data_IF_239855435588
#
_entry.id   IF_239855435588
#
_cell.length_a   1.000
_cell.length_b   1.000
_cell.length_c   1.000
_cell.angle_alpha   90.00
_cell.angle_beta   90.00
_cell.angle_gamma   90.00
#
_symmetry.space_group_name_H-M   'P 1'
#
loop_
_entity.id
_entity.type
_entity.pdbx_description
1 polymer ?
#
# COMPACT_ATOMS: atom_id res chain seq x y z
N UNK A 1 -32.50 5.85 -16.85
CA UNK A 1 -32.11 7.05 -17.29
C UNK A 1 -30.37 7.72 -16.96
N UNK A 2 -29.94 8.00 -17.68
CA UNK A 2 -28.35 8.30 -17.62
C UNK A 2 -28.31 9.20 -16.60
N UNK A 3 -27.22 9.65 -15.85
CA UNK A 3 -26.53 10.26 -16.11
C UNK A 3 -24.91 9.91 -15.92
N UNK A 4 -24.40 10.55 -16.79
CA UNK A 4 -22.89 10.76 -16.70
C UNK A 4 -22.02 12.02 -16.64
N UNK A 5 -21.38 12.06 -15.77
CA UNK A 5 -20.83 13.23 -15.18
C UNK A 5 -19.25 12.91 -15.96
N UNK A 6 -19.24 13.42 -16.56
CA UNK A 6 -17.59 13.91 -17.41
C UNK A 6 -17.08 14.87 -16.62
N UNK A 7 -16.49 14.54 -15.66
CA UNK A 7 -15.21 15.82 -15.29
C UNK A 7 -13.91 15.86 -16.25
N UNK A 8 -14.12 16.91 -16.75
CA UNK A 8 -12.85 17.24 -17.60
C UNK A 8 -11.73 18.20 -16.92
N UNK A 9 -10.73 18.21 -16.32
CA UNK A 9 -9.86 18.53 -16.03
C UNK A 9 -8.90 19.74 -16.95
N UNK A 10 -9.17 21.01 -17.28
CA UNK A 10 -8.14 21.69 -17.82
C UNK A 10 -7.35 21.99 -17.41
N UNK A 11 -5.87 21.60 -18.39
CA UNK A 11 -4.57 21.79 -18.11
C UNK A 11 -4.48 23.35 -18.29
N UNK A 12 -4.45 24.33 -17.94
CA UNK A 12 -3.95 25.82 -18.56
C UNK A 12 -2.17 25.84 -18.24
N UNK A 13 -1.53 25.60 -19.00
CA UNK A 13 0.10 26.10 -19.09
C UNK A 13 0.10 27.65 -19.10
N UNK A 14 0.67 28.23 -18.24
CA UNK A 14 1.34 30.06 -18.14
C UNK A 14 2.98 30.10 -18.53
N UNK A 15 3.28 30.10 -19.77
CA UNK A 15 4.63 30.23 -19.72
C UNK A 15 4.77 31.92 -19.81
N UNK A 16 5.18 32.30 -18.66
CA UNK A 16 5.79 33.41 -18.55
C UNK A 16 7.47 34.22 -18.72
N UNK A 17 7.74 34.58 -19.73
CA UNK A 17 9.36 35.26 -19.97
C UNK A 17 8.82 36.55 -20.26
N UNK A 18 9.68 37.08 -19.32
CA UNK A 18 9.90 38.21 -18.83
C UNK A 18 11.73 39.15 -19.05
N UNK A 19 11.89 39.08 -19.88
CA UNK A 19 13.71 39.71 -20.21
C UNK A 19 13.04 41.05 -19.88
N UNK A 20 13.71 41.67 -19.03
CA UNK A 20 14.32 43.06 -18.48
C UNK A 20 15.45 43.56 -18.21
N UNK A 21 16.25 43.45 -19.56
CA UNK A 21 17.65 44.50 -19.16
C UNK A 21 17.39 45.74 -18.47
N UNK A 22 17.80 46.42 -17.04
CA UNK A 22 18.48 47.23 -16.79
C UNK A 22 19.30 47.62 -15.72
N UNK A 23 20.45 48.09 -16.56
CA UNK A 23 21.70 48.66 -15.64
C UNK A 23 21.38 50.13 -14.82
N UNK A 24 21.54 49.87 -13.74
CA UNK A 24 21.66 51.26 -12.57
C UNK A 24 22.84 50.91 -11.96
N UNK A 25 23.62 51.46 -12.03
CA UNK A 25 25.16 51.80 -10.99
C UNK A 25 24.04 52.47 -10.10
N UNK A 26 24.59 52.35 -9.07
CA UNK A 26 24.33 52.96 -7.95
C UNK A 26 24.92 52.09 -6.68
N UNK A 27 26.47 52.27 -6.37
CA UNK A 27 26.91 52.01 -4.66
C UNK A 27 26.09 51.91 -3.67
N UNK A 28 26.76 51.37 -2.33
CA UNK A 28 26.38 51.20 -1.04
C UNK A 28 25.55 49.83 -0.77
N UNK A 29 26.43 49.95 0.02
CA UNK A 29 26.87 48.96 1.13
C UNK A 29 26.35 47.26 0.80
N UNK A 30 27.55 46.27 1.34
CA UNK A 30 26.82 44.68 0.86
C UNK A 30 26.46 45.10 1.96
N UNK A 31 25.39 44.51 2.47
CA UNK A 31 24.57 43.74 3.28
C UNK A 31 24.62 42.47 2.70
N UNK A 32 25.74 42.08 3.40
CA UNK A 32 26.07 40.08 3.22
C UNK A 32 24.29 39.82 3.70
N UNK A 33 23.47 39.50 2.90
CA UNK A 33 22.46 38.61 3.25
C UNK A 33 23.14 36.95 3.35
N UNK A 34 22.99 36.68 4.98
CA UNK A 34 23.61 35.09 5.19
C UNK A 34 22.17 34.75 4.23
N UNK A 35 22.61 33.84 3.31
CA UNK A 35 21.79 32.66 2.59
C UNK A 35 21.75 31.63 3.39
N UNK A 36 20.51 30.95 3.61
CA UNK A 36 19.83 30.14 4.82
C UNK A 36 20.71 29.21 4.63
N UNK A 37 21.56 28.27 4.88
CA UNK A 37 22.03 27.32 4.51
C UNK A 37 20.76 26.25 5.02
N UNK A 38 20.86 25.33 3.93
CA UNK A 38 19.72 24.47 3.37
C UNK A 38 20.40 23.01 4.68
N UNK A 39 18.86 23.27 5.20
CA UNK A 39 18.54 22.55 6.23
C UNK A 39 19.49 20.79 5.88
N UNK A 40 20.43 19.95 7.31
CA UNK A 40 20.51 18.99 6.41
C UNK A 40 19.24 17.31 5.88
N UNK A 41 19.67 17.24 4.93
CA UNK A 41 18.69 16.22 4.56
C UNK A 41 17.99 15.00 5.80
N UNK A 42 16.63 15.11 6.00
CA UNK A 42 16.32 14.27 7.06
C UNK A 42 17.04 12.94 7.00
N UNK A 43 17.65 12.12 8.09
CA UNK A 43 18.14 10.73 8.26
C UNK A 43 17.59 9.72 7.29
N UNK A 44 18.48 9.07 6.63
CA UNK A 44 17.55 8.00 5.82
C UNK A 44 17.13 6.92 6.53
N UNK A 45 15.82 6.27 6.74
CA UNK A 45 15.33 5.08 6.96
C UNK A 45 16.27 4.21 7.22
N UNK A 46 16.55 3.25 8.38
CA UNK A 46 17.12 2.63 8.97
C UNK A 46 16.83 1.24 8.05
N UNK A 47 18.01 0.66 7.60
CA UNK A 47 17.56 -0.32 6.80
C UNK A 47 17.02 -1.63 7.19
N UNK A 48 15.70 -2.31 6.68
CA UNK A 48 15.20 -3.43 7.23
C UNK A 48 16.03 -4.44 7.59
N UNK A 49 15.45 -5.28 8.50
CA UNK A 49 16.38 -6.51 9.35
C UNK A 49 16.62 -7.63 8.18
N UNK A 50 17.08 -8.11 8.04
CA UNK A 50 17.84 -9.20 7.23
C UNK A 50 16.37 -10.23 7.09
N UNK A 51 15.53 -10.44 5.27
CA UNK A 51 14.26 -10.97 5.74
C UNK A 51 13.45 -10.56 6.35
N UNK A 52 13.77 -9.22 6.35
CA UNK A 52 12.00 -8.23 6.64
C UNK A 52 12.18 -7.36 5.34
N UNK A 53 12.56 -7.64 4.17
CA UNK A 53 12.57 -6.54 3.08
C UNK A 53 10.82 -6.48 2.62
N UNK A 54 10.77 -5.58 1.93
CA UNK A 54 9.75 -5.85 0.64
C UNK A 54 9.47 -7.12 0.08
N UNK A 55 10.77 -7.70 -0.74
CA UNK A 55 10.89 -8.44 -1.37
C UNK A 55 10.59 -9.90 -1.38
N UNK A 56 10.82 -9.78 0.47
CA UNK A 56 10.59 -10.79 1.57
C UNK A 56 8.98 -10.73 1.78
N UNK A 57 8.32 -10.23 1.80
CA UNK A 57 6.87 -10.54 2.16
C UNK A 57 6.34 -10.20 0.67
N UNK A 58 6.77 -9.81 -0.57
CA UNK A 58 6.60 -10.36 -1.74
C UNK A 58 6.27 -11.56 -2.17
N UNK A 59 7.73 -12.28 -2.17
CA UNK A 59 7.92 -14.20 -1.89
C UNK A 59 6.84 -14.59 -0.89
N UNK A 60 6.83 -14.19 -0.02
CA UNK A 60 5.80 -15.21 1.48
C UNK A 60 4.27 -14.99 1.00
N UNK A 61 4.01 -13.76 0.09
CA UNK A 61 2.53 -13.91 -0.51
C UNK A 61 2.53 -14.31 -1.53
N UNK A 62 3.19 -14.55 -2.83
CA UNK A 62 2.99 -15.24 -3.65
C UNK A 62 3.30 -16.96 -3.57
N UNK A 63 3.75 -17.26 -2.53
CA UNK A 63 3.64 -18.58 -2.20
C UNK A 63 2.59 -18.95 -0.79
N UNK A 64 2.14 -18.56 -0.36
CA UNK A 64 0.70 -18.27 0.21
C UNK A 64 -0.67 -18.15 -1.07
N UNK A 65 -0.51 -17.41 -1.41
CA UNK A 65 -1.46 -17.59 -2.79
C UNK A 65 -1.36 -18.97 -3.70
N UNK A 66 -0.32 -19.31 -4.54
CA UNK A 66 -0.22 -20.64 -4.85
C UNK A 66 -0.75 -21.63 -4.37
N UNK A 67 -0.54 -21.68 -3.16
CA UNK A 67 -0.87 -22.43 -2.24
C UNK A 67 -2.32 -22.53 -1.75
N UNK A 68 -2.86 -21.43 -1.58
CA UNK A 68 -4.39 -21.31 -1.56
C UNK A 68 -4.87 -21.35 -2.59
N UNK A 69 -4.85 -21.14 -3.82
CA UNK A 69 -4.80 -21.04 -5.60
C UNK A 69 -5.78 -22.83 -5.49
N UNK A 70 -4.09 -23.32 -5.21
CA UNK A 70 -4.31 -25.34 -5.12
C UNK A 70 -5.13 -25.61 -4.11
N UNK A 71 -5.34 -25.27 -2.63
CA UNK A 71 -6.32 -25.56 -2.06
C UNK A 71 -7.87 -25.42 -1.96
N UNK A 72 -7.97 -24.20 -2.80
CA UNK A 72 -9.73 -23.48 -3.50
C UNK A 72 -9.93 -24.56 -5.00
N UNK A 73 -8.80 -25.00 -5.83
CA UNK A 73 -9.20 -26.07 -6.91
C UNK A 73 -9.58 -26.94 -6.25
N UNK A 74 -9.01 -27.73 -5.24
CA UNK A 74 -9.38 -29.05 -4.16
C UNK A 74 -10.55 -29.14 -3.48
N UNK A 75 -11.15 -27.86 -3.35
CA UNK A 75 -12.34 -27.48 -2.30
C UNK A 75 -13.44 -26.77 -3.03
N UNK A 76 -14.06 -27.23 -3.84
CA UNK A 76 -14.86 -26.61 -5.07
C UNK A 76 -16.02 -25.72 -3.45
N UNK A 77 -16.25 -26.56 -2.76
CA UNK A 77 -17.16 -25.75 -1.61
C UNK A 77 -16.61 -24.76 -1.08
N UNK A 78 -15.45 -24.68 -0.40
CA UNK A 78 -14.70 -23.42 -0.06
C UNK A 78 -14.76 -22.44 -1.41
N UNK A 79 -14.02 -22.75 -2.44
CA UNK A 79 -13.98 -21.79 -3.47
C UNK A 79 -15.37 -21.44 -4.30
N UNK A 80 -16.51 -21.88 -3.47
CA UNK A 80 -18.03 -21.27 -4.21
C UNK A 80 -18.20 -19.80 -3.08
N UNK A 81 -17.38 -20.45 -1.60
CA UNK A 81 -17.93 -19.85 -0.62
C UNK A 81 -17.11 -18.79 -0.70
N UNK A 82 -16.14 -18.43 -0.99
CA UNK A 82 -14.90 -17.04 -1.31
C UNK A 82 -15.82 -16.41 -2.40
N UNK A 83 -15.93 -17.41 -3.14
CA UNK A 83 -16.35 -16.57 -4.79
C UNK A 83 -17.58 -15.86 -4.45
N UNK A 84 -18.63 -16.12 -3.47
CA UNK A 84 -19.95 -15.39 -3.20
C UNK A 84 -19.76 -14.12 -2.45
N UNK A 85 -18.72 -13.69 -1.75
CA UNK A 85 -18.06 -12.43 -1.04
C UNK A 85 -18.19 -11.46 -1.64
N UNK A 86 -17.88 -11.59 -3.44
CA UNK A 86 -17.41 -10.48 -4.31
C UNK A 86 -18.79 -9.39 -4.17
N UNK A 87 -17.67 -8.31 -3.72
CA UNK A 87 -19.02 -7.17 -3.98
C UNK A 87 -19.65 -6.93 -2.38
N UNK A 88 -19.54 -7.60 -1.79
CA UNK A 88 -20.35 -7.51 0.07
C UNK A 88 -19.20 -6.47 0.54
N UNK A 89 -19.70 -5.55 1.44
CA UNK A 89 -18.61 -4.52 2.53
C UNK A 89 -17.87 -5.71 3.28
N UNK A 90 -16.93 -4.93 3.38
CA UNK A 90 -15.65 -5.27 4.18
C UNK A 90 -15.93 -6.09 5.29
N UNK A 91 -17.71 -4.98 6.06
CA UNK A 91 -17.68 -5.87 7.64
C UNK A 91 -18.68 -7.15 7.29
N UNK A 92 -19.33 -7.31 6.31
CA UNK A 92 -20.26 -8.45 6.11
C UNK A 92 -19.27 -9.72 5.40
N UNK A 93 -18.03 -9.21 5.05
CA UNK A 93 -17.48 -10.03 4.58
C UNK A 93 -16.44 -11.12 5.81
N UNK A 94 -16.24 -10.07 6.79
CA UNK A 94 -15.84 -10.41 8.15
C UNK A 94 -16.84 -11.55 8.76
N UNK A 95 -18.05 -11.19 8.98
CA UNK A 95 -18.82 -11.76 9.68
C UNK A 95 -18.76 -13.11 8.92
N UNK A 96 -19.33 -13.16 7.82
CA UNK A 96 -19.10 -14.39 6.82
C UNK A 96 -18.52 -15.22 6.95
N UNK A 97 -17.14 -14.70 6.77
CA UNK A 97 -15.83 -15.65 7.15
C UNK A 97 -15.61 -15.89 8.49
N UNK A 98 -15.81 -15.16 9.21
CA UNK A 98 -15.69 -15.99 10.39
C UNK A 98 -16.95 -17.03 10.82
N UNK A 99 -18.43 -16.58 11.11
CA UNK A 99 -19.29 -17.94 11.22
C UNK A 99 -18.60 -19.01 9.91
N UNK A 100 -18.33 -19.05 8.84
CA UNK A 100 -18.18 -19.89 7.84
C UNK A 100 -16.73 -20.58 9.02
N UNK A 101 -15.87 -20.33 9.08
CA UNK A 101 -15.00 -20.72 9.71
C UNK A 101 -15.07 -21.40 11.00
N UNK A 102 -16.19 -20.50 11.86
CA UNK A 102 -16.39 -21.36 13.21
C UNK A 102 -17.15 -22.83 13.05
N UNK A 103 -18.17 -22.76 11.59
CA UNK A 103 -18.80 -23.75 11.45
C UNK A 103 -18.12 -25.23 10.77
N UNK A 104 -16.46 -24.43 10.15
CA UNK A 104 -15.50 -25.51 9.06
C UNK A 104 -14.46 -25.50 9.99
N UNK A 105 -14.14 -26.39 11.64
CA UNK A 105 -12.86 -26.02 11.73
C UNK A 105 -11.89 -26.57 11.24
N UNK A 106 -12.15 -27.54 9.98
CA UNK A 106 -11.19 -28.29 9.36
C UNK A 106 -10.20 -27.13 8.10
N UNK A 107 -11.34 -26.61 7.81
CA UNK A 107 -11.11 -25.36 6.80
C UNK A 107 -10.32 -24.47 7.00
N UNK A 108 -10.40 -24.03 8.46
CA UNK A 108 -9.99 -23.20 9.52
C UNK A 108 -8.57 -23.74 9.26
N UNK A 109 -7.82 -24.53 9.60
CA UNK A 109 -7.17 -25.07 10.12
C UNK A 109 -5.97 -25.06 9.03
N UNK A 110 -6.44 -25.68 8.49
CA UNK A 110 -5.79 -25.72 6.64
C UNK A 110 -5.58 -24.44 5.73
N UNK A 111 -6.54 -23.64 5.91
CA UNK A 111 -6.23 -22.09 5.80
C UNK A 111 -5.24 -21.58 6.58
N UNK A 112 -5.40 -21.65 7.72
CA UNK A 112 -4.29 -21.17 8.73
C UNK A 112 -2.80 -21.53 8.69
N UNK A 113 -2.92 -23.04 7.86
CA UNK A 113 -1.57 -23.77 7.46
C UNK A 113 -0.77 -22.94 6.05
N UNK A 114 -1.87 -22.75 5.63
CA UNK A 114 -1.43 -21.84 4.22
C UNK A 114 -0.52 -20.44 4.66
N UNK A 115 -1.49 -20.14 5.40
CA UNK A 115 -0.82 -18.55 5.75
C UNK A 115 0.16 -18.87 6.60
N UNK A 116 0.40 -19.71 6.82
CA UNK A 116 1.71 -20.17 8.07
C UNK A 116 3.03 -18.58 7.53
N UNK A 117 3.55 -19.15 6.56
CA UNK A 117 4.56 -17.90 5.93
C UNK A 117 4.21 -16.59 6.41
N UNK A 118 3.08 -16.08 5.90
CA UNK A 118 2.79 -14.94 6.12
C UNK A 118 2.86 -14.06 7.88
N UNK A 119 2.02 -15.24 8.41
CA UNK A 119 1.97 -15.45 9.70
C UNK A 119 3.70 -15.16 10.88
N UNK A 120 4.37 -16.00 10.13
CA UNK A 120 5.90 -16.54 10.72
C UNK A 120 6.33 -14.75 10.24
N UNK A 121 6.51 -14.68 8.86
CA UNK A 121 7.14 -12.87 8.41
C UNK A 121 6.49 -11.82 9.43
N UNK A 122 5.32 -11.93 9.58
CA UNK A 122 4.75 -10.87 10.69
C UNK A 122 5.32 -11.08 12.14
N UNK A 123 5.60 -11.98 12.60
CA UNK A 123 5.91 -12.22 14.02
C UNK A 123 7.86 -12.06 14.06
N UNK A 124 8.32 -12.25 13.11
CA UNK A 124 9.95 -11.68 12.84
C UNK A 124 9.90 -10.88 12.83
N UNK A 125 9.08 -9.86 11.75
CA UNK A 125 9.60 -8.60 11.37
C UNK A 125 8.79 -7.08 12.02
N UNK A 126 7.75 -8.03 12.88
CA UNK A 126 7.22 -7.06 13.38
C UNK A 126 6.24 -6.22 12.27
N UNK A 127 5.76 -7.04 11.34
CA UNK A 127 4.97 -6.40 10.45
C UNK A 127 3.57 -5.94 11.04
N UNK A 128 2.79 -4.72 11.63
CA UNK A 128 1.42 -4.56 11.91
C UNK A 128 1.05 -3.65 10.54
N UNK A 129 0.32 -4.71 9.87
CA UNK A 129 -0.64 -4.08 8.82
C UNK A 129 -1.72 -2.92 9.48
N UNK A 130 -1.01 -1.63 9.10
CA UNK A 130 -2.24 -0.68 9.56
C UNK A 130 -3.25 -0.38 8.25
N UNK A 131 -4.18 -1.40 8.75
CA UNK A 131 -5.78 -1.49 8.40
C UNK A 131 -6.72 -0.47 9.17
N UNK A 132 -5.93 0.37 10.22
CA UNK A 132 -6.70 1.50 10.50
C UNK A 132 -6.46 2.50 9.77
N UNK A 133 -7.26 2.71 9.11
CA UNK A 133 -7.49 4.08 8.20
C UNK A 133 -8.46 4.01 6.76
#
# INVERSE_FOLDING_TARGET
MLSRRAMRSALVGAIGTSAMTGAMLFGGASLASAEPTPAPPPPAPAAPAPGCTAADLAQASGTVGTAMAGYLFSHPDVNNFFTGLRGLPNEEIRGDVQNYMNANPQVESEINGIRQPLTDLKNRCDYQPNLAQ
#
